data_IF_370599642120
#
_entry.id   IF_370599642120
#
_cell.length_a   1.000
_cell.length_b   1.000
_cell.length_c   1.000
_cell.angle_alpha   90.00
_cell.angle_beta   90.00
_cell.angle_gamma   90.00
#
_symmetry.space_group_name_H-M   'P 1'
#
loop_
_entity.id
_entity.type
_entity.pdbx_description
1 polymer ?
#
# COMPACT_ATOMS: atom_id res chain seq x y z
N UNK A 1 62.50 30.46 -33.23
CA UNK A 1 60.87 30.54 -33.28
C UNK A 1 60.45 29.50 -32.67
N UNK A 2 60.03 28.64 -32.01
CA UNK A 2 59.45 27.49 -31.80
C UNK A 2 58.64 27.38 -30.75
N UNK A 3 57.13 26.96 -31.17
CA UNK A 3 55.90 27.17 -30.86
C UNK A 3 55.82 26.38 -29.41
N UNK A 4 55.32 27.14 -28.44
CA UNK A 4 54.88 26.26 -27.50
C UNK A 4 53.42 25.92 -27.32
N UNK A 5 53.47 24.77 -27.84
CA UNK A 5 51.46 24.12 -27.74
C UNK A 5 51.34 23.92 -26.26
N UNK A 6 50.41 24.34 -25.89
CA UNK A 6 49.52 24.30 -25.06
C UNK A 6 48.20 23.14 -24.88
N UNK A 7 48.89 22.07 -23.94
CA UNK A 7 48.01 21.37 -24.01
C UNK A 7 46.84 21.41 -22.78
N UNK A 8 45.84 22.12 -22.94
CA UNK A 8 44.64 22.17 -22.31
C UNK A 8 44.33 20.67 -21.75
N UNK A 9 44.65 20.32 -20.84
CA UNK A 9 44.02 19.09 -19.76
C UNK A 9 42.68 19.21 -19.53
N UNK A 10 41.70 19.03 -20.06
CA UNK A 10 40.05 19.20 -19.89
C UNK A 10 39.89 17.88 -18.57
N UNK A 11 40.12 18.33 -17.52
CA UNK A 11 40.00 17.67 -16.37
C UNK A 11 38.05 17.35 -16.64
N UNK A 12 37.87 15.78 -16.88
CA UNK A 12 36.31 16.24 -16.71
C UNK A 12 36.45 15.24 -15.20
N UNK A 13 35.43 16.43 -14.66
CA UNK A 13 34.87 15.69 -13.28
C UNK A 13 33.58 14.60 -13.50
N UNK A 14 34.20 13.52 -13.15
CA UNK A 14 33.12 12.59 -12.77
C UNK A 14 32.49 13.13 -11.59
N UNK A 15 31.58 13.72 -11.68
CA UNK A 15 30.36 13.67 -10.04
C UNK A 15 29.73 12.13 -10.19
N UNK A 16 30.60 11.82 -9.41
CA UNK A 16 30.07 10.38 -8.71
C UNK A 16 28.73 10.93 -8.05
N UNK A 17 27.62 11.03 -7.97
CA UNK A 17 26.29 11.05 -7.00
C UNK A 17 26.54 10.23 -6.97
N UNK A 18 26.53 9.41 -5.28
CA UNK A 18 26.64 8.59 -4.67
C UNK A 18 25.23 8.43 -4.16
N UNK A 19 24.17 7.81 -4.99
CA UNK A 19 23.35 7.42 -4.84
C UNK A 19 23.02 6.72 -3.44
N UNK A 20 22.63 6.56 -2.25
CA UNK A 20 22.76 6.05 -1.11
C UNK A 20 21.46 4.85 -1.38
N UNK A 21 22.35 3.37 -1.73
CA UNK A 21 21.70 2.39 -1.25
C UNK A 21 20.76 2.27 -0.23
N UNK A 22 19.85 2.25 -0.18
CA UNK A 22 19.34 2.13 1.08
C UNK A 22 18.12 0.84 0.72
N UNK A 23 17.98 -0.20 1.90
CA UNK A 23 17.30 -1.25 1.83
C UNK A 23 16.88 -1.70 3.13
N UNK A 24 15.71 -2.30 2.98
CA UNK A 24 14.98 -2.23 4.26
C UNK A 24 14.22 -3.45 3.94
N UNK A 25 13.71 -4.15 5.10
CA UNK A 25 12.86 -5.83 5.31
C UNK A 25 11.97 -5.29 6.55
N UNK A 26 11.08 -6.00 6.37
CA UNK A 26 9.95 -6.16 7.57
C UNK A 26 8.95 -7.55 7.13
N UNK A 27 8.54 -7.72 8.62
CA UNK A 27 7.03 -8.73 8.58
C UNK A 27 6.60 -7.99 9.73
N UNK A 28 5.12 -9.31 8.78
CA UNK A 28 3.96 -8.45 10.24
C UNK A 28 3.42 -9.85 10.41
N UNK A 29 2.08 -10.13 11.44
CA UNK A 29 1.15 -11.26 11.71
C UNK A 29 0.01 -10.08 11.11
N UNK A 30 -1.21 -10.78 10.66
CA UNK A 30 -2.50 -10.01 10.40
C UNK A 30 -3.04 -10.91 11.01
N UNK A 31 -4.25 -10.72 12.19
CA UNK A 31 -5.60 -11.74 12.15
C UNK A 31 -6.60 -11.02 12.10
N UNK A 32 -7.45 -12.50 11.38
CA UNK A 32 -8.49 -11.83 10.42
C UNK A 32 -9.83 -12.98 11.51
N UNK A 33 -11.03 -12.81 11.29
CA UNK A 33 -12.03 -13.74 11.85
C UNK A 33 -11.59 -14.77 10.57
N UNK A 34 -11.29 -15.05 9.21
CA UNK A 34 -10.75 -16.33 8.58
C UNK A 34 -9.60 -16.69 8.77
N UNK A 35 -8.83 -16.63 9.98
CA UNK A 35 -7.44 -17.07 10.49
C UNK A 35 -6.31 -15.59 10.30
N UNK A 36 -5.07 -16.41 10.38
CA UNK A 36 -3.70 -15.41 10.85
C UNK A 36 -2.98 -15.60 9.52
N UNK A 37 -2.60 -14.69 9.31
CA UNK A 37 -1.44 -14.08 7.89
C UNK A 37 -0.50 -13.95 8.27
N UNK A 38 0.72 -14.38 7.84
CA UNK A 38 1.72 -13.99 8.16
C UNK A 38 2.63 -13.71 7.00
N UNK A 39 3.31 -12.32 6.58
CA UNK A 39 4.12 -12.06 5.94
C UNK A 39 5.26 -11.42 6.45
N UNK A 40 6.11 -10.88 5.10
CA UNK A 40 7.51 -10.52 4.84
C UNK A 40 7.47 -9.84 3.39
N UNK A 41 8.71 -8.93 3.57
CA UNK A 41 8.60 -8.04 2.63
C UNK A 41 10.28 -7.44 2.64
N UNK A 42 11.08 -7.23 1.39
CA UNK A 42 11.97 -6.58 1.42
C UNK A 42 12.05 -5.51 0.26
N UNK A 43 12.77 -4.17 0.17
CA UNK A 43 12.89 -3.57 -0.41
C UNK A 43 14.36 -3.06 -0.67
N UNK A 44 14.92 -2.21 -1.45
CA UNK A 44 16.00 -1.76 -1.75
C UNK A 44 16.13 -0.50 -3.38
N UNK A 45 16.74 0.49 -2.42
CA UNK A 45 16.95 1.71 -3.70
C UNK A 45 18.39 1.76 -3.77
N UNK A 46 18.74 2.14 -5.52
CA UNK A 46 20.44 2.49 -5.64
C UNK A 46 20.28 2.37 -7.30
N UNK A 47 20.89 3.62 -7.61
CA UNK A 47 20.76 4.58 -9.15
C UNK A 47 19.95 4.49 -9.61
N UNK A 48 18.97 5.18 -9.32
CA UNK A 48 17.74 5.69 -9.33
C UNK A 48 16.63 4.82 -9.90
N UNK A 49 16.90 3.68 -9.12
CA UNK A 49 15.77 2.24 -9.15
C UNK A 49 15.66 2.05 -7.88
N UNK A 50 14.05 1.34 -7.18
CA UNK A 50 13.65 1.00 -6.11
C UNK A 50 12.94 -0.68 -6.91
N UNK A 51 13.60 -1.67 -6.30
CA UNK A 51 12.76 -2.85 -6.45
C UNK A 51 12.49 -3.33 -5.04
N UNK A 52 11.36 -4.11 -4.98
CA UNK A 52 11.07 -4.60 -3.81
C UNK A 52 10.37 -6.33 -4.35
N UNK A 53 10.09 -6.70 -3.02
CA UNK A 53 9.60 -8.60 -3.55
C UNK A 53 8.93 -8.47 -1.85
N UNK A 54 7.85 -9.47 -2.04
CA UNK A 54 7.00 -9.27 -0.39
C UNK A 54 6.67 -10.70 -0.62
N UNK A 55 5.61 -11.65 0.58
CA UNK A 55 4.79 -12.29 0.46
C UNK A 55 3.85 -12.56 2.02
N UNK A 56 2.83 -13.35 1.34
CA UNK A 56 1.74 -13.31 2.49
C UNK A 56 1.94 -14.87 2.76
N UNK A 57 1.53 -15.65 3.58
CA UNK A 57 0.82 -16.64 3.72
C UNK A 57 -0.30 -16.50 4.69
N UNK A 58 -1.09 -17.57 4.24
CA UNK A 58 -2.64 -17.32 4.38
C UNK A 58 -2.99 -18.91 5.54
N UNK A 59 -4.00 -18.64 6.53
CA UNK A 59 -4.05 -19.63 7.34
C UNK A 59 -4.48 -21.27 6.62
N UNK A 60 -4.16 -21.23 5.58
CA UNK A 60 -4.46 -22.56 4.36
C UNK A 60 -3.58 -23.23 3.58
N UNK A 61 -2.03 -22.02 4.26
CA UNK A 61 -1.04 -22.91 3.20
C UNK A 61 -0.74 -21.74 2.04
N UNK A 62 -1.52 -21.49 1.49
CA UNK A 62 -1.55 -20.81 0.64
C UNK A 62 -0.62 -19.57 0.34
N UNK A 63 0.67 -19.58 -0.46
CA UNK A 63 1.16 -18.03 -0.14
C UNK A 63 0.97 -17.18 -1.84
N UNK A 64 0.50 -16.13 -1.06
CA UNK A 64 1.00 -14.94 -1.97
C UNK A 64 1.89 -14.55 -1.90
N UNK A 65 2.29 -13.89 -3.87
CA UNK A 65 3.82 -13.10 -3.30
C UNK A 65 3.57 -11.77 -4.61
N UNK A 66 4.17 -10.96 -4.11
CA UNK A 66 4.55 -9.64 -4.89
C UNK A 66 5.99 -9.01 -5.28
N UNK A 67 6.76 -9.19 -6.41
CA UNK A 67 8.01 -7.93 -6.85
C UNK A 67 7.66 -7.17 -8.14
N UNK A 68 8.34 -6.18 -8.07
CA UNK A 68 8.28 -5.23 -8.44
C UNK A 68 9.31 -4.44 -8.82
N UNK A 69 9.70 -3.23 -9.60
CA UNK A 69 10.70 -1.96 -9.21
C UNK A 69 9.86 -0.62 -9.98
N UNK A 70 10.75 0.29 -9.49
CA UNK A 70 10.15 1.69 -10.42
C UNK A 70 11.52 2.12 -10.59
N UNK A 71 11.48 2.60 -11.79
CA UNK A 71 13.14 3.31 -12.31
C UNK A 71 12.70 4.50 -12.46
N UNK A 72 13.66 5.92 -11.89
CA UNK A 72 13.51 7.52 -12.60
C UNK A 72 14.46 6.80 -13.69
N UNK A 73 13.70 7.54 -14.95
CA UNK A 73 14.33 7.33 -16.32
C UNK A 73 14.66 8.95 -16.92
N UNK A 74 14.29 9.72 -15.64
CA UNK A 74 14.25 11.43 -16.09
C UNK A 74 13.96 12.10 -14.96
N UNK A 75 14.54 13.56 -14.94
CA UNK A 75 13.74 14.40 -13.70
C UNK A 75 11.95 14.14 -13.69
N UNK A 76 11.25 13.94 -12.62
CA UNK A 76 10.10 14.11 -12.75
C UNK A 76 9.39 12.71 -13.66
N UNK A 77 10.10 11.85 -14.62
CA UNK A 77 9.72 10.66 -15.11
C UNK A 77 10.02 9.49 -14.37
N UNK A 78 9.04 8.50 -14.29
CA UNK A 78 9.56 7.17 -13.52
C UNK A 78 8.76 6.01 -14.56
N UNK A 79 9.19 4.82 -14.92
CA UNK A 79 8.81 3.47 -15.30
C UNK A 79 8.38 2.76 -13.83
N UNK A 80 7.46 1.88 -13.98
CA UNK A 80 7.62 0.72 -13.07
C UNK A 80 6.70 -0.19 -13.68
N UNK A 81 7.41 -1.71 -13.16
CA UNK A 81 6.70 -3.35 -13.73
C UNK A 81 7.18 -4.36 -12.37
N UNK A 82 6.18 -5.15 -12.48
CA UNK A 82 6.40 -6.27 -11.23
C UNK A 82 5.34 -7.58 -11.75
N UNK A 83 5.30 -7.94 -11.01
CA UNK A 83 4.10 -9.08 -10.91
C UNK A 83 3.93 -9.47 -9.66
N UNK A 84 2.31 -9.99 -9.59
CA UNK A 84 1.66 -10.66 -8.31
C UNK A 84 1.27 -11.94 -8.34
N UNK A 85 1.37 -12.79 -7.30
CA UNK A 85 1.01 -14.32 -7.95
C UNK A 85 0.62 -14.50 -6.54
N UNK A 86 -0.82 -15.12 -6.80
CA UNK A 86 -1.96 -15.52 -5.94
C UNK A 86 -1.57 -16.95 -5.18
N UNK A 87 -2.21 -17.55 -4.18
CA UNK A 87 -2.05 -18.53 -3.47
C UNK A 87 -2.53 -19.64 -3.93
N UNK A 88 -3.08 -19.57 -5.16
CA UNK A 88 -3.39 -20.50 -6.44
C UNK A 88 -2.44 -20.65 -7.59
N UNK A 89 -1.06 -19.57 -7.44
CA UNK A 89 -0.55 -19.58 -8.81
C UNK A 89 -0.64 -19.00 -9.96
N UNK A 90 -2.06 -18.30 -9.73
CA UNK A 90 -2.36 -17.26 -10.88
C UNK A 90 -1.52 -16.13 -10.82
N UNK A 91 -1.07 -15.66 -11.86
CA UNK A 91 -0.24 -14.19 -12.06
C UNK A 91 -0.59 -13.39 -12.58
N UNK A 92 -0.20 -11.95 -12.02
CA UNK A 92 -0.78 -10.28 -12.64
C UNK A 92 0.61 -10.10 -12.91
N UNK A 93 0.90 -9.45 -14.32
CA UNK A 93 2.24 -8.66 -14.49
C UNK A 93 1.65 -7.20 -14.42
N UNK A 94 2.21 -6.18 -13.94
CA UNK A 94 1.96 -4.94 -14.14
C UNK A 94 2.89 -3.86 -14.82
N UNK A 95 2.75 -3.36 -15.42
CA UNK A 95 3.80 -2.31 -15.84
C UNK A 95 2.75 -0.80 -15.86
N UNK A 96 4.18 0.00 -15.82
CA UNK A 96 3.30 1.51 -15.91
C UNK A 96 4.14 2.51 -16.05
N UNK A 97 3.73 3.86 -16.76
CA UNK A 97 4.95 5.29 -16.66
C UNK A 97 4.07 6.49 -15.84
N UNK A 98 4.86 6.99 -15.53
CA UNK A 98 4.40 8.60 -14.72
C UNK A 98 5.28 9.57 -14.95
N UNK A 99 4.98 10.33 -15.79
CA UNK A 99 5.56 11.64 -16.52
C UNK A 99 4.91 13.14 -15.57
N UNK A 100 5.43 13.69 -14.93
CA UNK A 100 5.39 14.87 -14.34
C UNK A 100 6.28 15.71 -15.12
N UNK A 101 5.78 17.22 -15.67
CA UNK A 101 6.25 17.83 -16.41
C UNK A 101 4.86 19.38 -16.85
N UNK A 102 5.33 20.48 -16.39
CA UNK A 102 4.59 21.59 -16.55
C UNK A 102 3.62 21.92 -15.65
N UNK A 103 3.22 21.62 -14.48
CA UNK A 103 2.20 21.37 -13.82
C UNK A 103 1.22 20.24 -13.69
N UNK A 104 1.62 19.00 -15.14
CA UNK A 104 0.49 18.13 -15.07
C UNK A 104 1.50 16.59 -14.62
N UNK A 105 0.97 16.12 -14.04
CA UNK A 105 1.23 14.33 -13.91
C UNK A 105 0.42 13.73 -14.46
N UNK A 106 1.07 12.57 -15.39
CA UNK A 106 0.03 11.78 -16.15
C UNK A 106 1.11 10.43 -15.89
N UNK A 107 -0.16 9.14 -15.77
CA UNK A 107 0.31 7.98 -15.36
C UNK A 107 -0.36 7.39 -16.70
N UNK A 108 0.37 5.97 -16.54
CA UNK A 108 -0.33 5.30 -17.96
C UNK A 108 0.30 3.88 -17.10
N UNK A 109 -0.67 2.51 -16.88
CA UNK A 109 0.07 1.41 -16.64
C UNK A 109 -0.90 0.14 -17.39
N UNK A 110 -0.10 -0.87 -17.24
CA UNK A 110 -1.27 -2.38 -17.98
C UNK A 110 -0.97 -3.16 -16.70
N UNK A 111 -2.20 -4.45 -16.47
CA UNK A 111 -2.26 -5.32 -15.53
C UNK A 111 -2.74 -6.55 -16.62
N UNK A 112 -1.87 -7.43 -16.56
CA UNK A 112 -1.89 -8.88 -17.66
C UNK A 112 -2.35 -9.85 -17.06
N UNK A 113 -3.34 -10.47 -17.06
CA UNK A 113 -3.55 -11.64 -15.76
C UNK A 113 -3.19 -12.47 -16.53
N UNK A 114 -2.66 -14.02 -16.25
CA UNK A 114 -2.25 -15.60 -16.57
C UNK A 114 -2.82 -16.20 -17.39
N UNK A 115 -4.41 -15.35 -17.99
CA UNK A 115 -5.33 -15.56 -19.04
C UNK A 115 -5.06 -15.13 -20.78
N UNK A 116 -4.04 -14.47 -20.49
CA UNK A 116 -3.98 -13.23 -21.60
C UNK A 116 -4.95 -11.99 -21.64
N UNK A 117 -5.82 -11.71 -20.87
CA UNK A 117 -6.22 -10.48 -20.39
C UNK A 117 -5.55 -9.25 -19.94
N UNK A 118 -6.01 -8.34 -20.53
CA UNK A 118 -4.87 -7.59 -20.31
C UNK A 118 -6.09 -6.05 -19.53
N UNK A 119 -6.25 -5.13 -18.52
CA UNK A 119 -6.39 -4.07 -18.18
C UNK A 119 -5.58 -3.14 -18.16
N UNK A 120 -6.23 -1.94 -18.87
CA UNK A 120 -5.28 -1.07 -19.02
C UNK A 120 -5.87 0.36 -18.12
N UNK A 121 -4.88 1.28 -17.75
CA UNK A 121 -5.51 2.32 -16.83
C UNK A 121 -4.71 4.05 -17.52
N UNK A 122 -4.87 4.76 -17.62
CA UNK A 122 -4.69 6.04 -17.29
C UNK A 122 -5.02 7.13 -17.34
N UNK A 123 -4.56 8.66 -16.92
CA UNK A 123 -5.00 9.33 -16.11
C UNK A 123 -4.08 10.51 -16.21
N UNK A 124 -4.65 12.08 -15.48
CA UNK A 124 -4.01 13.01 -15.88
C UNK A 124 -4.25 13.66 -14.32
N UNK A 125 -3.10 14.41 -13.73
CA UNK A 125 -3.64 15.50 -12.90
C UNK A 125 -3.07 16.72 -13.31
N UNK A 126 -3.54 17.91 -13.41
CA UNK A 126 -3.36 19.18 -13.78
C UNK A 126 -3.19 20.11 -12.86
N UNK A 127 -2.30 20.87 -12.15
CA UNK A 127 -2.32 21.97 -11.64
C UNK A 127 -2.31 23.06 -12.69
N UNK A 128 -3.24 23.95 -12.52
CA UNK A 128 -3.98 25.10 -13.65
C UNK A 128 -3.59 26.36 -12.89
N UNK A 129 -3.84 26.69 -11.38
CA UNK A 129 -2.94 27.31 -10.74
C UNK A 129 -3.17 27.33 -8.64
N UNK A 130 -2.60 27.91 -8.20
CA UNK A 130 -2.65 27.63 -6.61
C UNK A 130 -4.36 27.56 -6.52
N UNK A 131 -4.48 26.07 -5.82
CA UNK A 131 -5.88 25.51 -5.33
C UNK A 131 -6.32 25.10 -5.85
N UNK A 132 -6.47 25.29 -7.64
CA UNK A 132 -6.89 24.91 -8.71
C UNK A 132 -6.64 23.69 -9.42
N UNK A 133 -7.14 22.67 -9.82
CA UNK A 133 -6.61 21.00 -9.90
C UNK A 133 -7.48 20.63 -10.50
N UNK A 134 -7.17 20.22 -12.02
CA UNK A 134 -8.15 19.18 -13.00
C UNK A 134 -7.31 17.80 -13.13
N UNK A 135 -8.25 16.39 -13.36
CA UNK A 135 -7.98 15.24 -13.34
C UNK A 135 -8.52 14.82 -13.74
N UNK A 136 -8.07 13.49 -15.14
CA UNK A 136 -8.94 12.90 -16.14
C UNK A 136 -8.71 11.25 -15.67
N UNK A 137 -8.87 10.57 -16.48
CA UNK A 137 -8.93 9.04 -16.05
C UNK A 137 -9.63 8.18 -17.48
N UNK A 138 -9.04 7.08 -17.84
CA UNK A 138 -9.72 5.80 -18.27
C UNK A 138 -8.80 4.22 -17.68
N UNK A 139 -10.02 4.17 -17.76
CA UNK A 139 -9.78 2.25 -16.92
C UNK A 139 -10.23 1.78 -18.20
N UNK A 140 -10.09 0.45 -18.86
CA UNK A 140 -10.05 -0.23 -19.14
C UNK A 140 -9.82 -1.71 -18.80
N UNK A 141 -11.14 -2.19 -18.34
CA UNK A 141 -10.83 -3.67 -18.04
C UNK A 141 -10.73 -4.71 -19.13
N UNK A 142 -10.35 -5.83 -18.78
CA UNK A 142 -9.86 -7.51 -19.41
C UNK A 142 -11.00 -7.31 -20.43
N UNK A 143 -12.33 -7.21 -20.01
CA UNK A 143 -13.37 -6.96 -21.02
C UNK A 143 -13.56 -6.24 -21.57
N UNK A 144 -13.19 -5.74 -22.20
CA UNK A 144 -13.41 -4.17 -23.21
C UNK A 144 -14.10 -3.20 -22.45
N UNK A 145 -14.71 -3.28 -21.47
CA UNK A 145 -15.35 -2.73 -20.53
C UNK A 145 -14.39 -0.93 -19.81
N UNK A 146 -14.95 0.28 -20.24
CA UNK A 146 -14.12 1.20 -20.19
C UNK A 146 -15.03 2.16 -19.22
N UNK A 147 -14.27 2.66 -18.34
CA UNK A 147 -14.69 3.58 -17.35
C UNK A 147 -13.34 5.12 -17.53
N UNK A 148 -14.43 6.43 -17.82
CA UNK A 148 -13.54 7.12 -17.65
C UNK A 148 -14.14 8.26 -16.38
N UNK A 149 -13.27 8.82 -16.19
CA UNK A 149 -13.20 9.76 -14.73
C UNK A 149 -12.67 10.98 -15.35
N UNK A 150 -13.14 12.09 -15.07
CA UNK A 150 -13.00 13.43 -15.05
C UNK A 150 -13.30 14.15 -13.61
N UNK A 151 -12.94 15.16 -13.34
CA UNK A 151 -12.87 15.97 -11.77
C UNK A 151 -12.42 17.45 -11.92
N UNK A 152 -12.62 18.51 -11.33
CA UNK A 152 -12.25 19.61 -11.18
C UNK A 152 -12.11 19.78 -9.58
N UNK A 153 -11.19 20.84 -9.11
CA UNK A 153 -11.26 21.10 -7.89
C UNK A 153 -11.02 22.98 -8.08
N UNK A 154 -11.73 23.64 -7.45
CA UNK A 154 -11.30 24.91 -6.95
C UNK A 154 -11.56 25.67 -5.81
N UNK A 155 -10.28 26.10 -5.36
CA UNK A 155 -10.26 26.70 -3.92
C UNK A 155 -10.08 28.38 -4.38
N UNK A 156 -11.10 28.91 -3.60
CA UNK A 156 -10.73 30.62 -3.64
C UNK A 156 -12.14 31.05 -2.05
N UNK A 157 -11.65 32.24 -1.93
CA UNK A 157 -11.57 32.89 -0.01
C UNK A 157 -11.96 31.88 0.91
N UNK A 158 -11.12 30.74 0.69
CA UNK A 158 -11.23 29.53 2.01
C UNK A 158 -12.53 28.47 1.62
N UNK A 159 -13.02 28.71 0.74
CA UNK A 159 -13.95 27.22 0.24
C UNK A 159 -13.24 26.44 -1.23
N UNK A 160 -13.26 25.66 -1.22
CA UNK A 160 -12.62 24.33 -1.90
C UNK A 160 -13.65 23.72 -2.49
N UNK A 161 -14.53 24.11 -3.89
CA UNK A 161 -15.47 23.50 -4.06
C UNK A 161 -14.90 22.11 -5.21
N UNK A 162 -15.59 20.91 -5.20
CA UNK A 162 -14.82 19.66 -6.02
C UNK A 162 -16.14 18.97 -6.76
N UNK A 163 -15.92 18.59 -8.16
CA UNK A 163 -16.94 18.02 -9.47
C UNK A 163 -15.97 17.09 -9.55
N UNK A 164 -16.84 16.11 -9.88
CA UNK A 164 -16.14 14.93 -10.95
C UNK A 164 -17.81 14.16 -11.34
N UNK A 165 -17.16 13.52 -12.73
CA UNK A 165 -17.49 12.48 -13.29
C UNK A 165 -17.65 11.18 -13.39
N UNK A 166 -18.14 10.31 -13.05
CA UNK A 166 -17.74 8.87 -13.91
C UNK A 166 -18.56 8.18 -14.83
N UNK A 167 -18.06 7.96 -16.20
CA UNK A 167 -18.90 7.24 -17.40
C UNK A 167 -18.54 5.55 -17.71
N UNK A 168 -19.39 4.98 -17.51
CA UNK A 168 -18.95 3.27 -18.08
C UNK A 168 -19.37 3.49 -19.44
N UNK A 169 -18.94 2.76 -20.34
CA UNK A 169 -19.25 2.02 -21.11
C UNK A 169 -20.62 1.94 -21.85
N UNK A 170 -21.50 1.62 -21.11
CA UNK A 170 -23.34 1.58 -21.66
C UNK A 170 -23.68 2.94 -21.41
N UNK A 171 -23.10 3.89 -21.27
CA UNK A 171 -24.04 5.12 -20.95
C UNK A 171 -24.17 5.68 -19.44
N UNK A 172 -23.75 4.57 -18.42
CA UNK A 172 -24.11 5.15 -17.01
C UNK A 172 -23.27 6.44 -16.88
N UNK A 173 -23.42 6.91 -15.89
CA UNK A 173 -22.83 8.08 -15.36
C UNK A 173 -22.90 8.09 -14.24
N UNK A 174 -21.99 8.76 -12.95
CA UNK A 174 -22.25 9.10 -11.67
C UNK A 174 -21.40 9.90 -11.37
N UNK A 175 -22.14 11.25 -11.37
CA UNK A 175 -21.57 12.88 -11.01
C UNK A 175 -21.51 13.02 -9.93
N UNK A 176 -20.97 13.34 -9.01
CA UNK A 176 -20.23 14.09 -7.58
C UNK A 176 -20.13 15.68 -7.41
N UNK A 177 -20.62 16.53 -6.76
CA UNK A 177 -20.23 17.86 -6.32
C UNK A 177 -20.14 17.72 -4.71
N UNK A 178 -19.36 18.62 -4.10
CA UNK A 178 -19.76 18.92 -2.91
C UNK A 178 -17.98 20.19 -2.56
N UNK A 179 -18.42 20.66 -1.48
CA UNK A 179 -17.79 21.96 -1.15
C UNK A 179 -16.97 21.82 0.11
N UNK A 180 -15.68 22.42 0.57
CA UNK A 180 -15.70 22.87 2.20
C UNK A 180 -14.68 23.96 2.27
N UNK A 181 -15.33 24.57 3.60
CA UNK A 181 -15.70 25.99 3.79
C UNK A 181 -14.76 25.80 5.12
N UNK A 182 -13.70 26.93 5.43
CA UNK A 182 -12.98 27.37 6.48
C UNK A 182 -14.35 28.43 7.27
N UNK A 183 -14.87 27.99 8.02
CA UNK A 183 -15.82 28.92 8.68
C UNK A 183 -14.93 29.86 9.74
N UNK A 184 -14.13 29.07 10.48
CA UNK A 184 -13.16 29.53 11.67
C UNK A 184 -11.56 28.87 11.33
N UNK A 185 -10.49 29.03 12.64
CA UNK A 185 -9.71 28.47 12.33
C UNK A 185 -10.09 27.05 13.20
N UNK A 186 -9.39 26.14 12.37
CA UNK A 186 -10.09 24.89 12.77
C UNK A 186 -11.08 24.15 12.55
N UNK A 187 -12.04 24.87 12.22
CA UNK A 187 -13.45 24.68 11.40
C UNK A 187 -13.58 24.60 10.20
N UNK A 188 -13.74 23.40 9.80
CA UNK A 188 -14.44 23.25 8.59
C UNK A 188 -15.34 22.50 7.99
N UNK A 189 -16.70 23.31 7.52
CA UNK A 189 -17.81 22.80 6.96
C UNK A 189 -18.04 22.06 5.93
N UNK A 190 -18.21 20.71 5.32
CA UNK A 190 -18.66 20.30 4.40
C UNK A 190 -19.61 19.96 3.84
N UNK A 191 -19.84 20.03 2.14
CA UNK A 191 -21.25 19.54 1.67
C UNK A 191 -20.71 18.56 0.27
N UNK A 192 -21.72 18.31 0.02
CA UNK A 192 -21.59 17.07 -1.14
C UNK A 192 -22.92 16.05 -1.26
N UNK A 193 -23.08 15.43 -2.47
CA UNK A 193 -23.45 14.70 -2.76
C UNK A 193 -23.54 14.27 -4.51
N UNK A 194 -23.98 12.87 -4.48
CA UNK A 194 -23.46 12.01 -5.70
C UNK A 194 -25.15 11.68 -6.28
N UNK A 195 -24.71 12.00 -7.64
CA UNK A 195 -26.21 11.30 -8.40
C UNK A 195 -25.88 10.49 -9.32
N UNK A 196 -26.47 9.46 -9.93
CA UNK A 196 -26.18 8.25 -10.63
C UNK A 196 -27.29 8.92 -11.82
N UNK A 197 -26.95 8.54 -13.00
CA UNK A 197 -28.27 8.68 -14.21
C UNK A 197 -28.90 7.51 -14.19
N UNK A 198 -30.14 7.32 -13.80
CA UNK A 198 -31.30 6.47 -13.72
C UNK A 198 -31.06 5.78 -12.37
N UNK A 199 -30.96 6.29 -11.30
CA UNK A 199 -30.74 6.39 -10.09
C UNK A 199 -31.24 7.29 -9.22
N UNK A 200 -31.09 7.25 -8.11
CA UNK A 200 -31.58 8.12 -6.80
C UNK A 200 -30.42 9.33 -6.59
N UNK A 201 -30.81 10.51 -6.11
CA UNK A 201 -29.56 11.12 -5.44
C UNK A 201 -28.97 10.83 -3.89
N UNK A 202 -27.90 10.84 -3.46
CA UNK A 202 -27.72 10.69 -2.31
C UNK A 202 -26.43 12.41 -2.02
N UNK A 203 -26.83 13.05 -0.79
CA UNK A 203 -26.43 13.97 -0.30
C UNK A 203 -26.08 13.50 1.02
N UNK A 204 -24.62 14.12 1.08
CA UNK A 204 -24.07 13.88 2.53
C UNK A 204 -23.55 15.03 3.07
N UNK A 205 -23.47 16.21 4.26
CA UNK A 205 -22.82 17.07 4.94
C UNK A 205 -22.57 17.03 6.44
N UNK A 206 -21.59 17.96 6.34
CA UNK A 206 -20.97 17.68 8.09
C UNK A 206 -20.41 18.81 8.55
N UNK A 207 -19.75 19.21 10.12
CA UNK A 207 -19.22 20.30 10.50
C UNK A 207 -17.67 19.59 10.94
N UNK A 208 -16.85 19.75 10.78
CA UNK A 208 -16.03 19.15 11.43
C UNK A 208 -15.27 20.00 12.14
N UNK A 209 -14.65 19.97 13.58
CA UNK A 209 -13.77 20.64 14.52
C UNK A 209 -12.55 20.18 14.77
N UNK A 210 -11.57 20.76 14.54
CA UNK A 210 -10.35 19.86 15.05
C UNK A 210 -10.08 20.85 16.54
N UNK A 211 -10.38 19.68 17.30
CA UNK A 211 -9.62 19.81 18.63
C UNK A 211 -8.33 20.42 19.24
N UNK A 212 -8.22 21.08 19.68
CA UNK A 212 -6.73 21.26 20.40
C UNK A 212 -6.54 20.13 20.76
N UNK A 213 -5.03 20.17 20.64
CA UNK A 213 -3.91 19.02 20.86
C UNK A 213 -3.87 18.73 22.38
N UNK A 214 -4.28 17.41 22.81
CA UNK A 214 -4.61 17.36 24.20
C UNK A 214 -3.55 17.96 24.90
N UNK A 215 -3.58 18.91 25.77
CA UNK A 215 -2.03 19.44 26.97
C UNK A 215 -1.46 18.59 27.36
N UNK A 216 -0.24 18.21 27.45
CA UNK A 216 0.44 17.13 27.95
C UNK A 216 0.25 17.14 29.30
N UNK A 217 -0.61 16.75 30.30
CA UNK A 217 -0.19 16.81 31.74
C UNK A 217 1.15 16.68 31.77
N UNK A 218 1.47 17.35 32.08
CA UNK A 218 3.28 17.55 32.93
C UNK A 218 3.11 17.65 34.37
N UNK A 219 3.22 16.27 35.52
CA UNK A 219 2.66 16.07 36.61
C UNK A 219 3.94 17.04 37.29
N UNK A 220 3.40 17.67 38.07
CA UNK A 220 3.94 18.84 39.02
C UNK A 220 5.28 18.00 39.61
N UNK A 221 6.65 18.52 39.66
CA UNK A 221 7.85 17.77 40.56
C UNK A 221 8.20 18.03 41.68
N UNK A 222 8.10 16.54 42.37
CA UNK A 222 7.74 15.89 43.38
C UNK A 222 8.67 17.24 44.47
N UNK A 223 7.99 18.00 45.05
CA UNK A 223 8.60 18.46 46.35
C UNK A 223 9.35 17.68 47.46
N UNK A 224 10.56 17.94 47.82
CA UNK A 224 11.28 17.00 48.69
C UNK A 224 11.28 17.61 49.79
N UNK A 225 10.16 16.79 50.61
CA UNK A 225 10.23 17.15 51.74
C UNK A 225 11.45 16.81 52.86
N UNK A 226 11.85 17.46 53.55
CA UNK A 226 12.65 17.26 54.51
C UNK A 226 12.35 16.44 55.68
N UNK A 227 12.62 15.50 56.15
CA UNK A 227 11.88 14.41 57.20
C UNK A 227 12.14 15.38 58.46
N UNK A 228 11.58 15.46 59.56
CA UNK A 228 11.25 16.04 60.57
C UNK A 228 11.54 14.49 61.33
N UNK A 229 11.97 14.36 62.65
CA UNK A 229 12.13 13.45 63.34
C UNK A 229 11.18 12.77 64.07
N UNK A 230 10.09 11.24 63.31
CA UNK A 230 9.17 10.82 64.60
C UNK A 230 9.44 10.51 65.86
N UNK A 231 8.07 10.69 66.49
CA UNK A 231 8.00 10.35 67.38
C UNK A 231 6.96 8.87 67.13
N UNK A 232 7.31 7.98 67.94
CA UNK A 232 6.94 6.61 68.22
C UNK A 232 5.33 6.25 68.33
N UNK A 233 3.84 6.11 67.37
CA UNK A 233 2.94 5.54 67.73
C UNK A 233 2.83 3.98 68.48
N UNK A 234 1.68 4.31 69.11
CA UNK A 234 1.43 2.69 69.67
C UNK A 234 1.20 1.60 69.21
N UNK A 235 1.43 0.36 68.81
CA UNK A 235 1.17 -0.92 68.46
C UNK A 235 -0.10 -1.51 67.79
N UNK A 236 -0.37 -1.84 66.77
CA UNK A 236 -1.58 -2.27 66.28
C UNK A 236 -1.81 -3.48 66.76
N UNK A 237 -3.30 -3.68 66.94
CA UNK A 237 -3.85 -5.16 67.46
C UNK A 237 -3.28 -6.75 66.49
N UNK A 238 -3.64 -7.70 66.91
CA UNK A 238 -3.19 -8.34 66.24
C UNK A 238 -4.17 -8.85 64.60
N UNK A 239 -3.58 -8.84 63.60
CA UNK A 239 -4.12 -9.30 62.29
C UNK A 239 -4.86 -10.88 62.37
N UNK A 240 -6.26 -10.77 61.31
CA UNK A 240 -6.75 -11.89 61.94
C UNK A 240 -6.16 -12.69 60.54
N UNK A 241 -6.84 -13.93 60.57
CA UNK A 241 -5.69 -14.59 59.25
C UNK A 241 -6.20 -14.05 57.81
N UNK A 242 -5.45 -13.91 56.58
CA UNK A 242 -5.49 -13.35 55.73
C UNK A 242 -5.69 -14.95 54.50
N UNK A 243 -6.90 -14.98 54.29
CA UNK A 243 -6.86 -15.73 52.96
C UNK A 243 -6.52 -15.55 51.70
N UNK A 244 -5.03 -16.17 51.25
CA UNK A 244 -4.63 -15.96 50.48
C UNK A 244 -5.23 -17.22 49.35
N UNK A 245 -6.06 -16.52 48.08
CA UNK A 245 -6.27 -16.93 47.12
C UNK A 245 -5.24 -17.54 46.16
N UNK A 246 -5.09 -19.25 46.12
CA UNK A 246 -4.13 -19.57 45.12
C UNK A 246 -3.85 -19.11 44.16
N UNK A 247 -3.07 -18.75 43.19
CA UNK A 247 -2.77 -18.01 41.79
C UNK A 247 -3.44 -19.77 41.31
N UNK A 248 -4.02 -19.27 39.88
CA UNK A 248 -5.09 -20.26 39.12
C UNK A 248 -3.41 -21.03 38.58
N UNK A 249 -4.13 -22.57 38.56
CA UNK A 249 -2.73 -23.69 37.70
C UNK A 249 -2.41 -23.16 36.56
N UNK A 250 -1.11 -23.14 36.23
CA UNK A 250 -0.26 -22.83 35.07
C UNK A 250 -0.81 -23.96 34.08
N UNK A 251 -1.53 -23.97 33.46
CA UNK A 251 -1.69 -24.54 32.17
C UNK A 251 -0.35 -24.89 31.09
N UNK A 252 0.40 -25.38 31.64
CA UNK A 252 1.51 -25.73 30.33
C UNK A 252 0.87 -26.59 29.70
N UNK A 253 0.67 -26.07 27.96
CA UNK A 253 -0.03 -26.68 27.05
C UNK A 253 0.89 -27.19 26.44
N UNK A 254 1.22 -28.70 26.78
CA UNK A 254 2.22 -29.34 26.12
C UNK A 254 2.33 -28.98 24.41
N UNK A 255 2.45 -28.68 23.33
CA UNK A 255 2.64 -28.43 22.38
C UNK A 255 2.75 -29.97 21.67
N UNK A 256 1.81 -30.23 21.11
CA UNK A 256 1.79 -32.11 20.44
C UNK A 256 2.61 -31.70 19.63
N UNK A 257 3.74 -32.75 18.70
CA UNK A 257 5.02 -32.27 18.57
C UNK A 257 4.36 -32.84 17.33
N UNK A 258 4.41 -31.40 16.18
CA UNK A 258 3.56 -31.78 14.76
C UNK A 258 4.18 -33.30 14.00
N UNK A 259 2.42 -34.01 13.86
CA UNK A 259 2.62 -34.98 12.84
C UNK A 259 3.86 -35.32 12.17
N UNK A 260 4.41 -36.26 11.65
CA UNK A 260 5.37 -36.14 10.31
C UNK A 260 4.68 -35.72 9.87
N UNK A 261 4.65 -35.25 8.83
CA UNK A 261 4.64 -34.68 7.16
C UNK A 261 4.72 -35.83 6.84
N UNK A 262 4.14 -36.90 6.13
CA UNK A 262 4.49 -37.91 5.29
C UNK A 262 4.57 -37.04 3.76
N UNK A 263 5.96 -36.08 3.44
CA UNK A 263 5.67 -35.65 2.10
C UNK A 263 5.89 -36.64 1.00
N UNK A 264 4.79 -37.15 0.23
CA UNK A 264 4.65 -37.86 -1.15
C UNK A 264 6.03 -37.18 -2.05
N UNK A 265 6.89 -38.17 -1.96
CA UNK A 265 7.73 -37.93 -3.19
C UNK A 265 6.75 -37.13 -4.73
N UNK A 266 7.81 -36.30 -4.82
CA UNK A 266 7.24 -35.55 -6.13
C UNK A 266 7.09 -36.39 -7.01
N UNK A 267 5.60 -36.35 -7.61
CA UNK A 267 5.25 -37.39 -8.84
C UNK A 267 6.25 -37.34 -10.01
N UNK A 268 7.06 -38.18 -10.24
CA UNK A 268 8.07 -38.36 -11.17
C UNK A 268 7.41 -37.59 -12.97
N UNK A 269 7.03 -36.76 -13.43
CA UNK A 269 6.58 -36.76 -14.88
C UNK A 269 7.64 -37.58 -15.34
N UNK A 270 6.62 -39.26 -15.74
CA UNK A 270 7.22 -40.29 -17.17
C UNK A 270 7.06 -39.70 -18.30
N UNK A 271 8.01 -39.84 -19.23
CA UNK A 271 7.38 -39.77 -20.05
C UNK A 271 7.21 -41.33 -20.96
N UNK A 272 5.71 -40.61 -21.51
CA UNK A 272 5.36 -42.02 -22.27
C UNK A 272 5.31 -41.66 -23.60
N UNK A 273 5.98 -42.69 -24.38
CA UNK A 273 5.96 -42.86 -25.69
C UNK A 273 4.90 -42.83 -26.33
N UNK A 274 4.47 -42.58 -27.40
CA UNK A 274 3.08 -42.91 -27.79
C UNK A 274 2.98 -44.06 -28.26
N UNK A 275 1.96 -44.07 -27.94
CA UNK A 275 1.20 -45.77 -27.89
C UNK A 275 -0.39 -45.76 -28.58
N UNK A 276 -0.93 -46.89 -28.14
CA UNK A 276 -2.18 -47.34 -28.75
C UNK A 276 -3.58 -47.64 -27.51
N UNK A 277 -4.01 -47.09 -27.37
CA UNK A 277 -5.34 -47.57 -26.91
C UNK A 277 -6.59 -47.94 -27.16
N UNK A 278 -6.34 -49.26 -27.30
CA UNK A 278 -7.74 -50.31 -28.38
C UNK A 278 -7.48 -49.31 -29.83
N UNK A 279 -8.40 -48.88 -30.61
CA UNK A 279 -8.35 -48.67 -31.67
C UNK A 279 -7.80 -46.35 -31.85
N UNK A 280 -7.56 -46.02 -30.80
CA UNK A 280 -6.83 -45.12 -30.57
C UNK A 280 -5.80 -45.02 -30.93
N UNK A 281 -5.13 -43.86 -31.53
CA UNK A 281 -3.72 -43.44 -31.03
C UNK A 281 -3.50 -42.32 -30.20
N UNK A 282 -2.30 -42.47 -29.14
CA UNK A 282 -1.90 -41.56 -27.96
C UNK A 282 -0.65 -40.99 -28.34
N UNK A 283 -0.63 -39.64 -28.71
CA UNK A 283 0.47 -39.39 -29.02
C UNK A 283 1.47 -39.30 -27.79
N UNK A 284 2.89 -39.07 -28.13
CA UNK A 284 3.92 -39.24 -26.98
C UNK A 284 3.84 -38.17 -25.98
N UNK A 285 3.57 -38.25 -24.36
CA UNK A 285 2.95 -37.56 -23.80
C UNK A 285 3.66 -37.52 -22.12
N UNK A 286 3.90 -36.16 -21.31
CA UNK A 286 4.14 -36.28 -19.72
C UNK A 286 2.96 -37.10 -19.11
N UNK A 287 3.55 -38.59 -17.86
CA UNK A 287 2.32 -38.15 -17.19
C UNK A 287 2.89 -38.48 -16.07
#
# INVERSE_FOLDING_TARGET
>A
MISRTRIAATGVLLLLASTSASAWTGHGTAYTPRGTYNGAHFGSCGGGSCSHAGGVVGPYGGLATNTGTVTRTAPGQFSNAGTAVGPNGRSVQHDGSTSCASGTCSHSGDMTGANGRSATTSGSVTREAPGQYTSSGTVTAGNGNTYNHAASTACAGGTCDRSGTVSGSYGGTVTHAGSATRVSSGVVTTGGGATVVHGSAVSTGGTVVVGAAPVAYVPPPPVAVVATVPVAPPPPPPAGPVYVVPPPPAVVVTAKAPLPVYVAPPRVAVWVPAHWVGRVYVPAHWA
#
